data_IF_667679326246
#
_entry.id   IF_667679326246
#
_cell.length_a   1.000
_cell.length_b   1.000
_cell.length_c   1.000
_cell.angle_alpha   90.00
_cell.angle_beta   90.00
_cell.angle_gamma   90.00
#
_symmetry.space_group_name_H-M   'P 1'
#
loop_
_entity.id
_entity.type
_entity.pdbx_description
1 polymer ?
#
# COMPACT_ATOMS: atom_id res chain seq x y z
N UNK A 1 18.26 -4.92 -10.50
CA UNK A 1 17.02 -3.86 -10.28
C UNK A 1 16.08 -4.42 -10.26
N UNK A 2 14.96 -4.51 -11.51
CA UNK A 2 13.89 -5.58 -11.69
C UNK A 2 13.42 -6.40 -10.26
N UNK A 3 14.36 -7.20 -10.10
CA UNK A 3 13.95 -8.25 -8.88
C UNK A 3 13.63 -7.50 -7.86
N UNK A 4 15.00 -6.41 -7.47
CA UNK A 4 14.46 -5.87 -6.10
C UNK A 4 13.19 -4.94 -6.16
N UNK A 5 13.19 -4.14 -6.98
CA UNK A 5 12.02 -3.94 -6.97
C UNK A 5 10.32 -4.44 -6.93
N UNK A 6 10.42 -5.55 -7.33
CA UNK A 6 9.17 -6.58 -7.83
C UNK A 6 9.11 -7.21 -5.92
N UNK A 7 10.67 -7.94 -5.31
CA UNK A 7 10.36 -7.78 -3.81
C UNK A 7 9.81 -7.01 -2.87
N UNK A 8 10.52 -5.80 -3.27
CA UNK A 8 9.86 -4.60 -2.15
C UNK A 8 8.01 -4.07 -2.48
N UNK A 9 7.90 -4.70 -3.79
CA UNK A 9 6.67 -4.48 -4.39
C UNK A 9 5.66 -5.86 -3.66
N UNK A 10 6.35 -6.96 -3.19
CA UNK A 10 5.19 -7.52 -2.83
C UNK A 10 5.24 -7.37 -1.22
N UNK A 11 6.40 -7.22 -0.54
CA UNK A 11 6.79 -7.28 0.70
C UNK A 11 5.75 -5.96 1.27
N UNK A 12 5.67 -5.04 0.40
CA UNK A 12 4.72 -3.55 0.25
C UNK A 12 3.41 -3.94 0.82
N UNK A 13 2.50 -5.21 -0.12
CA UNK A 13 1.14 -5.95 -0.48
C UNK A 13 1.14 -6.63 0.98
N UNK A 14 1.83 -7.40 1.48
CA UNK A 14 1.47 -8.16 2.69
C UNK A 14 1.65 -7.50 3.71
N UNK A 15 2.39 -6.32 3.92
CA UNK A 15 2.36 -5.04 5.24
C UNK A 15 1.00 -4.84 4.82
N UNK A 16 0.59 -4.32 3.87
CA UNK A 16 -0.83 -3.35 3.57
C UNK A 16 -1.56 -4.36 3.60
N UNK A 17 -1.91 -5.68 3.35
CA UNK A 17 -2.85 -6.66 3.77
C UNK A 17 -3.08 -6.44 5.52
N UNK A 18 -2.50 -6.66 6.19
CA UNK A 18 -2.09 -7.03 7.74
C UNK A 18 -2.03 -5.85 8.41
N UNK A 19 -1.97 -4.41 7.76
CA UNK A 19 -2.65 -3.28 8.39
C UNK A 19 -4.05 -3.33 8.15
N UNK A 20 -4.71 -3.33 7.28
CA UNK A 20 -5.85 -3.31 6.90
C UNK A 20 -6.83 -4.43 7.65
N UNK A 21 -6.25 -5.90 8.00
CA UNK A 21 -6.87 -7.09 8.71
C UNK A 21 -6.65 -6.16 10.23
N UNK A 22 -5.86 -5.33 10.62
CA UNK A 22 -5.29 -5.23 12.34
C UNK A 22 -6.55 -3.78 12.16
N UNK A 23 -6.77 -3.43 11.03
CA UNK A 23 -8.12 -2.37 11.62
C UNK A 23 -9.28 -2.97 11.40
N UNK A 24 -9.44 -3.82 10.76
CA UNK A 24 -10.78 -4.52 10.80
C UNK A 24 -11.08 -5.44 12.44
N UNK A 25 -10.05 -6.10 12.78
CA UNK A 25 -10.10 -6.79 14.07
C UNK A 25 -10.47 -5.59 15.39
N UNK A 26 -9.78 -4.76 15.19
CA UNK A 26 -9.56 -3.41 16.16
C UNK A 26 -11.07 -3.26 16.34
N UNK A 27 -11.42 -2.80 14.94
CA UNK A 27 -13.39 -2.41 14.82
C UNK A 27 -14.01 -3.18 14.85
N UNK A 28 -13.71 -4.96 15.13
CA UNK A 28 -15.01 -5.63 15.50
C UNK A 28 -16.10 -5.54 15.78
N UNK A 29 -16.02 -5.44 17.13
CA UNK A 29 -16.98 -4.60 18.26
C UNK A 29 -17.99 -3.81 17.34
N UNK A 30 -17.13 -2.54 16.35
CA UNK A 30 -18.45 -1.74 16.10
C UNK A 30 -19.31 -2.08 14.75
N UNK A 31 -18.54 -2.70 14.38
CA UNK A 31 -19.26 -4.22 13.09
C UNK A 31 -19.64 -4.68 13.35
N UNK A 32 -19.77 -5.32 14.77
CA UNK A 32 -21.09 -5.92 15.35
C UNK A 32 -22.06 -5.42 15.51
N UNK A 33 -22.05 -3.85 16.61
CA UNK A 33 -22.85 -2.91 16.69
C UNK A 33 -23.65 -2.39 15.46
N UNK A 34 -22.83 -2.31 14.53
CA UNK A 34 -23.54 -1.74 13.54
C UNK A 34 -24.34 -2.46 12.30
N UNK A 35 -24.01 -4.05 12.68
CA UNK A 35 -24.74 -5.22 12.28
C UNK A 35 -26.35 -5.28 13.22
N UNK A 36 -26.33 -4.97 14.51
CA UNK A 36 -27.29 -5.13 15.55
C UNK A 36 -27.94 -3.70 14.80
N UNK A 37 -27.85 -2.86 14.15
CA UNK A 37 -28.77 -1.91 13.82
C UNK A 37 -29.73 -2.35 12.39
N UNK A 38 -29.23 -3.39 11.58
CA UNK A 38 -29.42 -3.66 10.94
C UNK A 38 -28.93 -3.05 9.43
N UNK A 39 -27.34 -2.13 9.61
CA UNK A 39 -26.39 -1.62 8.46
C UNK A 39 -26.29 -2.96 7.83
N UNK A 40 -26.64 -2.56 6.54
CA UNK A 40 -26.15 -3.44 4.89
C UNK A 40 -24.86 -3.55 5.18
N UNK A 41 -24.79 -5.19 5.00
CA UNK A 41 -22.58 -5.91 4.51
C UNK A 41 -22.00 -4.78 3.52
N UNK A 42 -22.72 -4.23 3.00
CA UNK A 42 -22.41 -3.75 1.22
C UNK A 42 -21.86 -2.68 2.59
N UNK A 43 -22.72 -1.82 3.38
CA UNK A 43 -22.35 -0.37 3.64
C UNK A 43 -21.19 -0.47 4.74
N UNK A 44 -20.87 -1.83 5.46
CA UNK A 44 -20.00 -1.90 6.53
C UNK A 44 -18.37 -2.30 5.25
N UNK A 45 -18.77 -2.87 4.56
CA UNK A 45 -17.43 -2.77 3.50
C UNK A 45 -16.84 -1.67 2.68
N UNK A 46 -17.82 -0.91 2.04
CA UNK A 46 -17.35 0.69 1.55
C UNK A 46 -16.64 1.51 3.15
N UNK A 47 -17.14 1.53 3.90
CA UNK A 47 -16.33 1.86 4.80
C UNK A 47 -14.80 1.96 5.01
N UNK A 48 -14.65 0.16 5.22
CA UNK A 48 -13.14 -0.09 5.23
C UNK A 48 -12.68 0.16 4.00
N UNK A 49 -13.43 -0.20 3.13
CA UNK A 49 -12.64 0.71 1.98
C UNK A 49 -12.27 1.48 1.49
N UNK A 50 -13.29 2.59 1.90
CA UNK A 50 -12.64 4.06 2.00
C UNK A 50 -11.45 4.27 2.59
N UNK A 51 -11.88 3.73 3.89
CA UNK A 51 -10.74 3.88 5.09
C UNK A 51 -9.31 3.56 4.11
N UNK A 52 -8.92 2.19 3.96
CA UNK A 52 -7.87 1.55 3.18
C UNK A 52 -7.68 2.32 1.94
N UNK A 53 -8.17 2.66 1.33
CA UNK A 53 -7.75 3.73 -0.34
C UNK A 53 -7.38 4.62 0.61
N UNK A 54 -8.17 5.63 1.46
CA UNK A 54 -7.62 6.63 1.65
C UNK A 54 -6.24 6.75 2.35
N UNK A 55 -5.54 5.92 2.73
CA UNK A 55 -4.28 5.79 3.31
C UNK A 55 -3.30 5.25 2.30
N UNK A 56 -3.87 4.36 1.42
CA UNK A 56 -3.06 4.24 0.13
C UNK A 56 -2.97 5.40 -0.89
N UNK A 57 -4.44 5.68 -1.20
CA UNK A 57 -3.52 7.22 -1.83
C UNK A 57 -2.69 7.97 -1.08
N UNK A 58 -2.55 8.61 0.28
CA UNK A 58 -1.64 9.30 1.00
C UNK A 58 -0.42 9.30 0.26
N UNK A 59 -0.19 7.85 1.02
CA UNK A 59 1.06 6.79 0.74
C UNK A 59 2.02 6.92 -0.65
N UNK A 60 0.92 6.56 -2.07
CA UNK A 60 1.58 7.42 -3.11
C UNK A 60 1.72 8.94 -3.32
N UNK A 61 1.09 9.57 -3.20
CA UNK A 61 1.36 10.71 -2.91
C UNK A 61 2.41 11.27 -2.04
N UNK A 62 2.59 10.82 -1.05
CA UNK A 62 3.74 11.45 -0.16
C UNK A 62 4.53 10.74 -1.42
N UNK A 63 5.50 9.39 -1.35
CA UNK A 63 6.28 8.26 -1.56
C UNK A 63 6.36 9.29 -2.81
N UNK A 64 5.52 9.69 -3.98
CA UNK A 64 6.14 10.84 -5.59
C UNK A 64 6.68 12.38 -4.92
N UNK A 65 5.69 12.78 -3.85
CA UNK A 65 6.68 14.02 -3.13
C UNK A 65 8.21 13.51 -2.79
N UNK A 66 8.59 12.48 -2.25
CA UNK A 66 9.60 12.59 -2.11
C UNK A 66 10.57 11.67 -3.11
N UNK A 67 10.74 10.73 -3.75
CA UNK A 67 10.68 10.57 -5.00
C UNK A 67 11.08 11.57 -6.10
N UNK A 68 10.32 12.76 -6.33
CA UNK A 68 10.95 13.76 -7.04
C UNK A 68 11.51 14.87 -6.36
N UNK A 69 11.81 14.87 -4.97
CA UNK A 69 12.84 15.75 -3.99
C UNK A 69 14.05 14.82 -3.88
N UNK A 70 14.06 13.61 -4.17
CA UNK A 70 15.10 12.60 -4.28
C UNK A 70 15.98 12.57 -5.26
N UNK A 71 14.98 12.81 -6.18
CA UNK A 71 15.61 12.80 -7.69
C UNK A 71 16.16 14.63 -7.94
N UNK A 72 15.25 15.55 -7.63
CA UNK A 72 16.04 16.86 -7.40
C UNK A 72 17.32 16.80 -6.94
N UNK A 73 17.93 16.51 -5.66
CA UNK A 73 18.64 16.31 -5.17
C UNK A 73 19.85 15.77 -5.80
N UNK A 74 19.68 14.70 -6.11
CA UNK A 74 20.19 13.90 -6.63
C UNK A 74 20.72 14.38 -7.88
N UNK A 75 19.62 15.24 -9.10
CA UNK A 75 19.93 15.37 -9.79
C UNK A 75 21.17 16.55 -9.84
N UNK A 76 20.91 17.59 -8.83
CA UNK A 76 21.83 19.19 -8.85
C UNK A 76 22.96 18.77 -7.97
N UNK A 77 22.67 18.32 -6.85
CA UNK A 77 23.95 18.22 -5.93
C UNK A 77 24.70 16.42 -5.97
N UNK A 78 24.35 15.67 -6.72
CA UNK A 78 25.05 14.66 -6.95
C UNK A 78 25.64 13.87 -5.55
N UNK A 79 24.37 13.66 -4.31
CA UNK A 79 24.93 13.31 -3.70
C UNK A 79 25.27 12.36 -3.04
N UNK A 80 24.97 10.71 -4.53
CA UNK A 80 25.81 9.53 -4.02
C UNK A 80 26.12 9.75 -5.15
N UNK A 81 27.68 10.22 -4.48
CA UNK A 81 29.60 9.36 -5.66
C UNK A 81 29.67 8.10 -5.80
N UNK A 82 29.77 7.61 -6.88
CA UNK A 82 30.65 6.73 -7.43
C UNK A 82 32.28 6.36 -7.35
N UNK A 83 32.43 5.38 -7.04
CA UNK A 83 34.40 5.44 -6.72
C UNK A 83 34.49 5.31 -8.44
N UNK A 84 35.55 5.88 -8.90
CA UNK A 84 36.45 6.30 -10.19
C UNK A 84 37.48 5.44 -10.21
N UNK A 85 37.79 4.40 -9.21
CA UNK A 85 38.50 3.47 -10.00
C UNK A 85 37.87 1.77 -10.32
N UNK A 86 36.23 1.81 -10.13
CA UNK A 86 35.49 0.78 -9.53
C UNK A 86 34.38 1.07 -10.92
N UNK A 87 34.16 2.82 -10.97
CA UNK A 87 33.16 2.91 -12.33
C UNK A 87 33.85 3.81 -12.91
N UNK A 88 33.24 3.90 -14.39
CA UNK A 88 33.85 4.83 -15.30
C UNK A 88 32.93 6.29 -15.33
N UNK A 89 31.82 6.51 -13.68
CA UNK A 89 31.11 7.54 -13.56
C UNK A 89 31.33 8.25 -12.40
N UNK A 90 31.23 9.15 -12.68
CA UNK A 90 31.73 9.91 -11.07
C UNK A 90 30.67 9.89 -10.06
N UNK A 91 29.25 9.71 -10.46
CA UNK A 91 27.71 9.46 -10.04
C UNK A 91 27.23 8.90 -10.28
N UNK A 92 26.10 8.43 -9.43
CA UNK A 92 24.90 7.36 -10.14
C UNK A 92 23.99 8.48 -10.91
N UNK A 93 24.07 7.99 -12.32
CA UNK A 93 22.92 8.95 -13.21
C UNK A 93 21.36 8.47 -12.60
N UNK A 94 20.86 9.41 -12.51
CA UNK A 94 19.49 9.79 -12.62
C UNK A 94 18.15 10.08 -14.22
N UNK A 95 17.51 9.43 -14.07
CA UNK A 95 16.82 9.71 -15.86
C UNK A 95 15.71 9.56 -15.34
N UNK A 96 14.80 11.04 -15.63
CA UNK A 96 13.27 10.79 -15.07
C UNK A 96 12.89 10.51 -16.31
N UNK A 97 12.51 9.12 -16.54
CA UNK A 97 11.60 8.41 -17.24
C UNK A 97 10.12 8.87 -16.92
N UNK A 98 9.43 9.51 -17.21
CA UNK A 98 8.03 9.68 -17.20
C UNK A 98 6.85 8.58 -17.42
N UNK A 99 6.99 8.14 -18.48
CA UNK A 99 6.27 6.67 -19.07
C UNK A 99 6.61 5.66 -18.07
N UNK A 100 7.87 5.24 -17.49
CA UNK A 100 8.33 4.54 -16.39
C UNK A 100 7.73 4.60 -15.02
N UNK A 101 7.43 6.07 -14.82
CA UNK A 101 6.91 6.39 -13.55
C UNK A 101 5.31 6.32 -13.72
N UNK A 102 4.31 6.72 -14.05
CA UNK A 102 3.44 6.36 -14.65
C UNK A 102 2.80 5.13 -14.60
N UNK A 103 3.08 4.00 -15.14
CA UNK A 103 3.03 2.99 -15.64
C UNK A 103 3.50 2.03 -14.02
N UNK A 104 4.78 2.68 -13.44
CA UNK A 104 4.52 2.28 -11.52
C UNK A 104 3.85 2.68 -10.70
N UNK A 105 2.94 3.52 -10.97
CA UNK A 105 2.36 4.30 -10.32
C UNK A 105 1.05 3.16 -10.45
N UNK A 106 0.82 3.04 -11.54
CA UNK A 106 -0.46 2.28 -12.11
C UNK A 106 -0.68 1.19 -11.41
N UNK A 107 0.73 0.60 -11.55
CA UNK A 107 0.76 -1.04 -11.11
C UNK A 107 0.45 -0.95 -9.39
N UNK A 108 1.07 0.06 -9.13
CA UNK A 108 1.48 0.25 -7.12
C UNK A 108 -0.26 0.58 -6.72
N UNK A 109 -1.52 0.81 -7.78
CA UNK A 109 -2.34 1.55 -7.66
C UNK A 109 -3.71 0.38 -7.49
N UNK A 110 -2.87 -0.53 -8.63
CA UNK A 110 -3.61 -1.93 -9.05
C UNK A 110 -3.13 -2.94 -7.72
N UNK A 111 -2.19 -2.71 -6.98
CA UNK A 111 -1.86 -3.67 -6.02
C UNK A 111 -2.56 -3.41 -4.34
N UNK A 112 -2.75 -1.87 -4.71
CA UNK A 112 -2.82 -1.68 -2.88
C UNK A 112 -4.96 -1.69 -3.64
N UNK A 113 -5.79 -1.77 -4.92
CA UNK A 113 -6.81 -2.09 -4.64
C UNK A 113 -7.22 -3.47 -4.22
N UNK A 114 -5.91 -4.52 -4.75
CA UNK A 114 -6.15 -5.90 -3.90
C UNK A 114 -6.07 -6.11 -2.83
N UNK A 115 -4.96 -5.49 -2.37
CA UNK A 115 -4.54 -5.33 -0.87
C UNK A 115 -5.49 -5.12 -0.03
N UNK A 116 -6.32 -3.90 -0.39
CA UNK A 116 -7.19 -3.32 0.76
C UNK A 116 -8.45 -4.50 0.29
N UNK A 117 -9.22 -4.99 -1.12
CA UNK A 117 -10.03 -5.74 -0.85
C UNK A 117 -10.25 -7.24 -0.64
N UNK A 118 -9.45 -8.20 -0.56
CA UNK A 118 -8.52 -9.08 0.02
C UNK A 118 -9.04 -9.33 1.50
N UNK A 119 -8.28 -8.42 2.49
CA UNK A 119 -8.47 -8.60 3.84
C UNK A 119 -10.50 -8.64 4.42
N UNK A 120 -11.05 -7.69 3.44
CA UNK A 120 -12.36 -7.07 3.43
C UNK A 120 -13.58 -8.62 3.26
N UNK A 121 -13.05 -9.67 2.36
CA UNK A 121 -13.52 -10.95 1.82
C UNK A 121 -13.67 -11.67 3.23
N UNK A 122 -12.32 -11.71 4.01
CA UNK A 122 -12.36 -12.46 5.30
C UNK A 122 -13.16 -11.81 6.48
N UNK A 123 -13.71 -10.79 6.48
CA UNK A 123 -14.97 -10.39 7.14
C UNK A 123 -16.09 -11.62 7.39
N UNK A 124 -16.27 -11.37 6.31
CA UNK A 124 -17.77 -13.14 7.03
C UNK A 124 -17.14 -14.30 7.14
N UNK A 125 -15.75 -14.69 7.27
CA UNK A 125 -15.61 -15.63 7.43
C UNK A 125 -15.29 -15.88 8.83
N UNK A 126 -14.78 -14.72 9.31
CA UNK A 126 -14.51 -14.24 11.21
C UNK A 126 -15.53 -14.47 11.90
N UNK A 127 -16.94 -14.35 11.33
CA UNK A 127 -17.84 -14.03 11.71
C UNK A 127 -18.69 -15.66 11.99
N UNK A 128 -18.31 -16.65 11.23
CA UNK A 128 -18.59 -17.74 11.62
C UNK A 128 -18.38 -18.49 12.72
N UNK A 129 -17.06 -18.56 12.99
CA UNK A 129 -16.02 -18.87 14.06
C UNK A 129 -16.47 -18.39 15.83
N UNK A 130 -17.16 -16.90 15.35
CA UNK A 130 -17.59 -16.23 16.83
C UNK A 130 -19.13 -16.72 17.05
N UNK A 131 -19.50 -16.88 16.21
CA UNK A 131 -21.40 -17.54 16.68
C UNK A 131 -21.43 -18.87 17.26
N UNK A 132 -20.44 -19.55 16.62
CA UNK A 132 -20.07 -21.08 17.65
C UNK A 132 -19.78 -21.12 19.16
N UNK A 133 -18.75 -19.74 19.05
CA UNK A 133 -18.24 -19.52 20.82
C UNK A 133 -19.29 -18.85 21.51
N UNK A 134 -20.50 -18.36 20.94
CA UNK A 134 -21.29 -18.25 22.26
C UNK A 134 -22.44 -18.91 22.39
N UNK A 135 -22.51 -20.48 21.93
CA UNK A 135 -23.18 -21.05 22.36
C UNK A 135 -23.20 -22.19 23.64
#
# INVERSE_FOLDING_TARGET
>A
VIVFFVIILIVACFNKISIVLIIIMDRIKLIGTLKSFGTSKKTIYSIFFKMGFKISVSGIIIGNILSLLFYYLQSEFKLIKLDRENYYIDFVPVDYDLYGVLLINLILFLMILLSVYLPILFIDRIRVINSIRLS
#
